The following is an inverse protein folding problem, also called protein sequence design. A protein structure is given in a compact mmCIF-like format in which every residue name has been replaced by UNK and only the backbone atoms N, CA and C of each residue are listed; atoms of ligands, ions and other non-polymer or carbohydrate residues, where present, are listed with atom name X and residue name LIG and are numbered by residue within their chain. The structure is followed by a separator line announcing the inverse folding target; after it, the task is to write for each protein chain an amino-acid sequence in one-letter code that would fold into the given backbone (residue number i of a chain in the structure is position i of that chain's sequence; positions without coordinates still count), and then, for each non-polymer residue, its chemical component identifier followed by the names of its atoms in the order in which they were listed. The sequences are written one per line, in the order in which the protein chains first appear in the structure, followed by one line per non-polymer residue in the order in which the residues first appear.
data_IF_755748220589
#
_entry.id   IF_755748220589
#
_cell.length_a   1.000
_cell.length_b   1.000
_cell.length_c   1.000
_cell.angle_alpha   90.00
_cell.angle_beta   90.00
_cell.angle_gamma   90.00
#
_symmetry.space_group_name_H-M   'P 1'
#
loop_
_entity.id
_entity.type
_entity.pdbx_description
1 polymer ?
#
# COMPACT_ATOMS: atom_id res chain seq x y z
N UNK A 1 5.19 17.45 -10.37
CA UNK A 1 4.20 16.45 -9.61
C UNK A 1 4.81 14.95 -9.14
N UNK A 2 4.57 14.41 -8.43
CA UNK A 2 5.12 13.14 -7.75
C UNK A 2 5.46 11.65 -8.39
N UNK A 3 6.03 10.92 -8.24
CA UNK A 3 5.79 9.48 -8.87
C UNK A 3 6.63 8.92 -7.72
N UNK A 4 5.81 7.34 -7.11
CA UNK A 4 6.61 6.57 -6.19
C UNK A 4 6.14 5.23 -7.86
N UNK A 5 7.21 4.35 -7.54
CA UNK A 5 7.21 2.99 -8.56
C UNK A 5 7.83 1.64 -7.44
N UNK A 6 6.55 0.81 -7.62
CA UNK A 6 6.65 -0.52 -7.27
C UNK A 6 7.26 -1.57 -8.25
N UNK A 7 7.58 -2.46 -7.89
CA UNK A 7 7.78 -3.98 -8.84
C UNK A 7 6.27 -4.18 -8.58
N UNK A 8 6.16 -4.91 -9.76
CA UNK A 8 4.97 -5.67 -10.33
C UNK A 8 4.88 -6.83 -9.13
N UNK A 9 3.50 -7.34 -8.94
CA UNK A 9 3.47 -8.33 -8.02
C UNK A 9 1.98 -8.79 -9.11
N UNK A 10 1.97 -10.52 -9.46
CA UNK A 10 1.75 -11.02 -10.33
C UNK A 10 0.12 -11.50 -9.50
N UNK A 11 -0.98 -10.66 -9.14
CA UNK A 11 -1.65 -10.97 -8.04
C UNK A 11 -3.40 -10.23 -8.82
N UNK A 12 -3.93 -10.45 -8.89
CA UNK A 12 -5.34 -10.55 -9.14
C UNK A 12 -6.17 -9.87 -7.52
N UNK A 13 -5.93 -9.00 -7.05
CA UNK A 13 -6.80 -8.58 -5.92
C UNK A 13 -8.06 -7.44 -6.11
N UNK A 14 -9.21 -7.12 -5.22
CA UNK A 14 -10.04 -6.30 -5.30
C UNK A 14 -10.06 -5.44 -4.58
N UNK A 15 -10.22 -4.28 -4.38
CA UNK A 15 -10.01 -3.14 -3.73
C UNK A 15 -9.10 -2.44 -3.12
N UNK A 16 -7.80 -2.85 -3.75
CA UNK A 16 -6.63 -1.83 -3.72
C UNK A 16 -6.59 -0.71 -3.58
N UNK A 17 -7.11 0.61 -4.37
CA UNK A 17 -8.20 1.92 -4.32
C UNK A 17 -8.50 1.90 -3.03
N UNK A 18 -9.26 1.02 -2.43
CA UNK A 18 -9.81 1.30 -1.59
C UNK A 18 -8.57 1.27 -0.20
N UNK A 19 -7.63 0.27 -0.10
CA UNK A 19 -6.55 0.52 0.80
C UNK A 19 -5.81 1.50 0.53
N UNK A 20 -5.45 1.71 -0.40
CA UNK A 20 -4.60 3.08 -0.39
C UNK A 20 -5.87 3.99 -0.13
N UNK A 21 -6.29 4.28 -0.64
CA UNK A 21 -7.27 5.66 -0.09
C UNK A 21 -7.03 5.68 2.05
N UNK A 22 -7.53 4.51 2.11
CA UNK A 22 -8.08 4.59 3.69
C UNK A 22 -6.50 4.41 4.31
N UNK A 23 -5.46 3.84 4.16
CA UNK A 23 -4.20 4.10 4.32
C UNK A 23 -3.29 5.73 4.44
N UNK A 24 -3.74 6.18 3.30
CA UNK A 24 -3.47 7.69 2.61
C UNK A 24 -4.35 8.52 3.19
N UNK A 25 -5.26 8.24 4.20
CA UNK A 25 -6.43 9.26 4.89
C UNK A 25 -5.50 9.10 6.23
N UNK A 26 -5.66 7.78 6.87
CA UNK A 26 -4.94 7.40 8.25
C UNK A 26 -3.33 7.91 8.28
N UNK A 27 -2.89 7.84 7.23
CA UNK A 27 -1.38 8.33 7.50
C UNK A 27 -1.58 10.08 7.71
N UNK A 28 -2.09 11.14 6.61
CA UNK A 28 -2.70 12.09 6.81
C UNK A 28 -3.14 13.04 8.16
N UNK A 29 -3.72 12.07 8.41
CA UNK A 29 -4.70 12.43 10.36
C UNK A 29 -3.67 12.14 11.31
N UNK A 30 -2.70 10.80 10.74
CA UNK A 30 -1.72 10.99 11.37
C UNK A 30 -0.57 12.10 11.91
N UNK A 31 -1.21 12.74 10.63
CA UNK A 31 0.03 14.08 10.65
C UNK A 31 1.06 14.31 9.57
N UNK A 32 1.07 13.45 8.89
CA UNK A 32 2.34 12.96 7.70
C UNK A 32 2.09 14.32 6.55
N UNK A 33 3.16 14.43 5.88
CA UNK A 33 3.04 15.05 4.75
C UNK A 33 2.29 14.24 3.74
N UNK A 34 1.58 14.93 2.73
CA UNK A 34 1.17 14.30 1.20
C UNK A 34 1.99 13.18 0.86
N UNK A 35 3.25 13.56 0.74
CA UNK A 35 4.06 12.63 0.12
C UNK A 35 5.05 11.58 0.80
N UNK A 36 4.83 11.94 2.32
CA UNK A 36 5.14 10.83 3.37
C UNK A 36 3.90 9.52 3.34
N UNK A 37 2.68 10.22 3.78
CA UNK A 37 1.44 9.50 3.49
C UNK A 37 1.29 8.62 2.25
N UNK A 38 1.44 9.09 1.01
CA UNK A 38 1.85 8.25 -0.33
C UNK A 38 2.35 7.18 -0.35
N UNK A 39 3.56 7.28 0.29
CA UNK A 39 4.82 6.41 0.29
C UNK A 39 4.35 5.30 0.78
N UNK A 40 3.61 5.76 2.08
CA UNK A 40 3.43 4.73 3.87
C UNK A 40 1.70 3.92 2.62
N UNK A 41 0.95 4.58 2.23
CA UNK A 41 0.10 3.83 1.23
C UNK A 41 0.28 2.94 0.24
N UNK A 42 1.07 3.02 -0.27
CA UNK A 42 2.33 2.59 -1.74
C UNK A 42 2.69 1.37 -0.42
N UNK A 43 3.33 0.99 0.24
CA UNK A 43 3.75 0.25 1.41
C UNK A 43 3.53 -0.53 1.58
N UNK A 44 2.24 0.26 2.12
CA UNK A 44 1.09 -0.95 2.85
C UNK A 44 0.34 -2.10 1.99
N UNK A 45 -0.31 -1.09 0.04
CA UNK A 45 -0.40 -1.69 -0.13
C UNK A 45 0.08 -3.15 -0.70
N UNK A 46 1.64 -2.81 -1.03
CA UNK A 46 2.37 -3.26 -1.70
C UNK A 46 2.48 -5.19 -0.50
N UNK A 47 3.00 -4.27 0.47
CA UNK A 47 2.87 -5.48 1.37
C UNK A 47 1.98 -6.79 1.34
N UNK A 48 0.36 -6.10 1.24
CA UNK A 48 -0.88 -7.07 1.11
C UNK A 48 -0.61 -7.61 0.05
N UNK A 49 -0.24 -6.98 -0.99
CA UNK A 49 0.21 -7.85 -2.23
C UNK A 49 0.78 -8.74 -2.22
N UNK A 50 1.84 -8.77 -2.07
CA UNK A 50 2.96 -9.91 -1.93
C UNK A 50 2.89 -10.36 -0.78
N UNK A 51 1.84 -10.50 -0.11
CA UNK A 51 1.27 -11.80 1.22
C UNK A 51 0.54 -12.54 0.62
N UNK A 52 -0.50 -12.66 -1.28
CA UNK A 52 -1.37 -13.16 -1.33
C UNK A 52 -0.55 -14.01 -2.52
N UNK A 53 -1.40 -15.31 -2.64
CA UNK A 53 -0.94 -16.32 -3.61
C UNK A 53 -0.82 -15.80 -4.63
N UNK A 54 0.00 -16.38 -5.67
CA UNK A 54 0.20 -16.33 -7.13
C UNK A 54 -1.28 -16.81 -8.00
N UNK A 55 -1.81 -15.55 -8.52
CA UNK A 55 -2.92 -16.25 -9.85
C UNK A 55 -4.19 -16.75 -9.10
N UNK A 56 -4.32 -16.08 -8.47
CA UNK A 56 -6.13 -16.32 -7.79
C UNK A 56 -6.33 -14.80 -7.35
N UNK A 57 -7.47 -14.81 -8.39
CA UNK A 57 -8.64 -13.20 -7.80
C UNK A 57 -9.25 -13.83 -6.91
N UNK A 58 -8.79 -12.50 -5.30
CA UNK A 58 -9.48 -12.99 -4.62
C UNK A 58 -9.49 -11.64 -3.57
N UNK A 59 -10.38 -11.74 -2.12
CA UNK A 59 -9.94 -10.68 -1.53
C UNK A 59 -9.06 -10.41 -0.95
N UNK A 60 -8.20 -9.66 -0.32
CA UNK A 60 -7.11 -8.98 0.66
C UNK A 60 -6.93 -10.09 1.70
N UNK A 61 -6.27 -10.39 2.07
CA UNK A 61 -6.15 -10.91 3.57
C UNK A 61 -5.71 -10.14 4.71
N UNK A 62 -6.73 -9.00 4.66
CA UNK A 62 -6.23 -7.96 5.49
C UNK A 62 -6.61 -8.17 7.06
N UNK A 63 -7.40 -9.47 7.23
CA UNK A 63 -7.01 -9.63 8.78
C UNK A 63 -5.80 -10.18 9.38
N UNK A 64 -5.27 -11.15 8.46
CA UNK A 64 -4.15 -12.01 8.28
C UNK A 64 -2.89 -10.89 8.05
N UNK A 65 -3.25 -10.08 7.76
CA UNK A 65 -1.89 -8.92 7.21
C UNK A 65 -1.57 -8.03 8.15
N UNK A 66 -2.06 -8.03 9.29
CA UNK A 66 -2.57 -6.81 10.25
C UNK A 66 -1.82 -5.99 10.44
N UNK A 67 -0.07 -6.91 10.26
CA UNK A 67 1.33 -5.67 10.49
C UNK A 67 1.63 -4.79 9.37
N UNK A 68 1.08 -5.45 8.28
CA UNK A 68 1.10 -4.73 6.49
C UNK A 68 0.59 -3.28 7.24
N UNK A 69 -0.44 -3.61 7.91
CA UNK A 69 -1.43 -2.44 8.25
C UNK A 69 -1.05 -1.27 9.33
N UNK A 70 0.15 -1.68 9.95
CA UNK A 70 0.62 -0.62 11.21
C UNK A 70 1.95 0.22 10.55
N UNK A 71 1.90 0.55 9.26
CA UNK A 71 2.82 1.43 9.20
C UNK A 71 4.38 0.41 8.91
N UNK A 72 4.52 -0.41 8.66
CA UNK A 72 5.56 -1.75 8.63
C UNK A 72 5.48 -1.62 7.11
N UNK A 73 5.11 -1.17 6.36
CA UNK A 73 4.88 -1.46 4.93
C UNK A 73 6.86 -1.07 4.60
N UNK A 74 7.23 -1.72 3.54
CA UNK A 74 8.80 -1.76 2.73
C UNK A 74 8.92 -0.06 2.17
N UNK A 75 9.97 0.44 2.49
CA UNK A 75 10.28 1.94 2.19
C UNK A 75 10.21 1.74 0.54
N UNK A 76 9.59 2.67 -0.09
CA UNK A 76 9.38 3.07 -1.41
C UNK A 76 10.08 4.60 -1.42
N UNK A 77 10.90 4.86 -2.25
CA UNK A 77 10.71 6.61 -2.31
C UNK A 77 9.95 7.79 -3.42
N UNK A 78 9.49 8.59 -3.32
CA UNK A 78 8.84 9.65 -4.14
C UNK A 78 10.21 9.92 -4.90
N UNK A 79 9.72 10.34 -5.95
CA UNK A 79 10.46 11.27 -7.08
C UNK A 79 9.79 12.38 -7.63
N UNK A 80 10.11 13.79 -7.58
CA UNK A 80 9.99 14.76 -7.84
C UNK A 80 10.40 15.25 -9.79
N UNK A 81 8.72 14.88 -10.21
CA UNK A 81 8.87 15.24 -11.67
C UNK A 81 8.84 16.62 -11.99
#
# INVERSE_FOLDING_TARGET
VWRIRTPKVDVRPNGTGDLFTGALTAALDGGMTLVDAAVQAVGTVFAVLSAMPAGEPGEMPLAAEVAALRWQGRPFTAELL
#
